data_IF_159448972485
#
_entry.id   IF_159448972485
#
_cell.length_a   1.000
_cell.length_b   1.000
_cell.length_c   1.000
_cell.angle_alpha   90.00
_cell.angle_beta   90.00
_cell.angle_gamma   90.00
#
_symmetry.space_group_name_H-M   'P 1'
#
loop_
_entity.id
_entity.type
_entity.pdbx_description
1 polymer ?
#
# COMPACT_ATOMS: atom_id res chain seq x y z
N UNK A 1 2.73 7.51 -8.70
CA UNK A 1 1.93 7.35 -7.81
C UNK A 1 0.70 7.31 -8.56
N UNK A 2 -0.33 6.71 -7.39
CA UNK A 2 -2.14 6.53 -7.70
C UNK A 2 -2.42 6.33 -6.08
N UNK A 3 -3.20 7.12 -6.24
CA UNK A 3 -4.76 7.47 -5.25
C UNK A 3 -5.73 6.93 -5.31
N UNK A 4 -6.07 5.96 -4.39
CA UNK A 4 -6.84 4.84 -4.36
C UNK A 4 -8.33 5.85 -4.83
N UNK A 5 -8.61 7.06 -4.97
CA UNK A 5 -9.74 7.61 -5.13
C UNK A 5 -10.23 8.02 -6.45
N UNK A 6 -9.03 7.67 -7.53
CA UNK A 6 -9.17 7.74 -8.60
C UNK A 6 -9.43 5.99 -9.20
N UNK A 7 -9.96 5.17 -8.53
CA UNK A 7 -10.07 3.67 -8.85
C UNK A 7 -11.22 3.12 -7.35
N UNK A 8 -12.52 3.84 -8.21
CA UNK A 8 -13.61 3.09 -6.95
C UNK A 8 -14.07 2.16 -7.68
N UNK A 9 -13.53 1.20 -6.12
CA UNK A 9 -14.43 -0.37 -6.17
C UNK A 9 -15.38 -0.47 -5.06
N UNK A 10 -16.70 -1.21 -5.53
CA UNK A 10 -17.71 -1.67 -4.74
C UNK A 10 -16.85 -2.84 -3.42
N UNK A 11 -17.61 -2.35 -2.48
CA UNK A 11 -16.79 -3.82 -1.59
C UNK A 11 -17.34 -4.97 -2.14
N UNK A 12 -15.95 -5.86 -1.48
CA UNK A 12 -15.82 -7.62 -2.11
C UNK A 12 -17.36 -7.82 -2.06
N UNK A 13 -17.30 -8.52 -2.66
CA UNK A 13 -18.14 -9.57 -2.58
C UNK A 13 -18.36 -10.51 -3.53
N UNK A 14 -18.04 -12.13 -3.07
CA UNK A 14 -17.83 -13.30 -3.76
C UNK A 14 -19.46 -13.46 -5.00
N UNK A 15 -20.59 -12.89 -4.74
CA UNK A 15 -21.59 -12.66 -5.39
C UNK A 15 -21.42 -12.21 -6.34
N UNK A 16 -21.08 -10.61 -6.17
CA UNK A 16 -20.66 -10.04 -7.25
C UNK A 16 -19.67 -10.22 -8.45
N UNK A 17 -18.73 -10.48 -7.68
CA UNK A 17 -17.49 -11.38 -8.62
C UNK A 17 -18.16 -12.44 -9.52
N UNK A 18 -18.89 -13.35 -9.40
CA UNK A 18 -19.16 -14.89 -9.57
C UNK A 18 -20.56 -13.77 -10.94
N UNK A 19 -21.26 -12.72 -10.71
CA UNK A 19 -22.07 -12.71 -11.40
C UNK A 19 -21.37 -11.53 -12.50
N UNK A 20 -20.62 -10.34 -12.62
CA UNK A 20 -19.81 -9.96 -12.78
C UNK A 20 -18.49 -9.53 -12.95
N UNK A 21 -17.59 -10.74 -12.67
CA UNK A 21 -16.03 -10.70 -12.64
C UNK A 21 -15.73 -9.38 -12.00
N UNK A 22 -14.09 -9.32 -12.40
CA UNK A 22 -13.38 -8.47 -11.72
C UNK A 22 -13.37 -7.23 -12.39
N UNK A 23 -13.83 -5.88 -11.87
CA UNK A 23 -14.17 -4.75 -12.07
C UNK A 23 -13.15 -3.83 -12.74
N UNK A 24 -13.30 -2.76 -13.52
CA UNK A 24 -12.72 -2.59 -14.56
C UNK A 24 -11.51 -1.61 -13.83
N UNK A 25 -12.18 -1.23 -12.43
CA UNK A 25 -10.64 -0.18 -11.68
C UNK A 25 -9.87 -1.27 -11.41
N UNK A 26 -10.28 -2.56 -10.78
CA UNK A 26 -9.84 -3.67 -10.17
C UNK A 26 -8.36 -4.10 -11.00
N UNK A 27 -8.82 -4.72 -12.72
CA UNK A 27 -7.78 -4.65 -13.88
C UNK A 27 -6.74 -4.05 -14.04
N UNK A 28 -7.32 -2.19 -14.03
CA UNK A 28 -6.38 -1.17 -14.52
C UNK A 28 -5.12 -1.20 -12.73
N UNK A 29 -5.91 -1.48 -11.39
CA UNK A 29 -4.72 -1.90 -10.55
C UNK A 29 -4.18 -2.57 -10.75
N UNK A 30 -4.33 -3.72 -11.27
CA UNK A 30 -3.41 -5.35 -11.44
C UNK A 30 -2.69 -4.65 -12.49
N UNK A 31 -3.32 -4.56 -13.31
CA UNK A 31 -2.10 -3.95 -14.64
C UNK A 31 -0.70 -3.22 -14.45
N UNK A 32 -1.41 -2.35 -13.38
CA UNK A 32 -0.10 -1.37 -12.46
C UNK A 32 0.49 -2.49 -11.34
N UNK A 33 0.34 -3.15 -10.67
CA UNK A 33 0.72 -4.19 -9.86
C UNK A 33 1.90 -4.95 -10.63
N UNK A 34 1.44 -5.46 -11.90
CA UNK A 34 2.19 -6.58 -12.53
C UNK A 34 3.45 -5.62 -13.38
N UNK A 35 3.42 -4.45 -13.87
CA UNK A 35 3.94 -3.41 -14.27
C UNK A 35 5.35 -3.14 -13.11
N UNK A 36 5.13 -3.03 -12.11
CA UNK A 36 6.28 -2.50 -10.78
C UNK A 36 6.72 -3.81 -9.96
N UNK A 37 8.08 -3.42 -9.67
CA UNK A 37 8.34 -4.75 -8.36
C UNK A 37 8.54 -4.25 -7.23
N UNK A 38 7.93 -2.76 -6.77
CA UNK A 38 8.04 -2.44 -5.43
C UNK A 38 6.96 -2.01 -5.09
N UNK A 39 6.66 -1.47 -4.05
CA UNK A 39 5.59 -0.93 -3.51
C UNK A 39 5.79 -0.12 -2.26
N UNK A 40 5.85 1.22 -2.30
CA UNK A 40 5.61 2.05 -1.18
C UNK A 40 3.98 2.28 -0.86
N UNK A 41 3.99 2.06 0.15
CA UNK A 41 2.73 1.90 0.61
C UNK A 41 2.35 3.13 1.43
N UNK A 42 1.46 4.38 1.60
CA UNK A 42 0.93 5.43 2.64
C UNK A 42 -0.10 4.70 3.31
N UNK A 43 -0.29 4.92 4.23
CA UNK A 43 -1.58 4.23 4.80
C UNK A 43 -2.33 5.00 6.39
N UNK A 44 -3.61 5.39 6.23
CA UNK A 44 -3.47 6.21 7.47
C UNK A 44 -3.93 4.87 8.23
N UNK A 45 -4.32 5.27 10.04
CA UNK A 45 -4.77 4.18 11.08
C UNK A 45 -6.12 4.64 10.82
N UNK A 46 -7.23 3.68 10.46
CA UNK A 46 -8.70 3.74 11.11
C UNK A 46 -9.14 2.84 12.26
N UNK A 47 -9.41 3.15 13.32
CA UNK A 47 -10.08 2.08 14.61
C UNK A 47 -8.84 1.03 14.87
N UNK A 48 -7.29 1.27 15.46
CA UNK A 48 -6.22 0.83 15.74
C UNK A 48 -5.85 0.04 13.86
N UNK A 49 -6.22 -0.22 12.66
CA UNK A 49 -5.83 -0.86 11.43
C UNK A 49 -5.78 0.42 10.38
N UNK A 50 -5.49 -0.68 9.22
CA UNK A 50 -5.83 0.26 7.71
C UNK A 50 -6.95 0.35 7.51
N UNK A 51 -6.88 1.16 6.55
CA UNK A 51 -8.12 1.82 5.97
C UNK A 51 -8.99 0.46 5.27
N UNK A 52 -10.32 0.92 5.46
CA UNK A 52 -11.12 -0.09 4.91
C UNK A 52 -10.76 -0.19 3.25
N UNK A 53 -10.67 1.53 2.32
CA UNK A 53 -10.49 0.95 0.78
C UNK A 53 -9.03 0.59 0.89
N UNK A 54 -8.09 0.63 1.41
CA UNK A 54 -6.85 -0.03 0.96
C UNK A 54 -7.09 -2.13 1.16
N UNK A 55 -7.72 -2.02 2.12
CA UNK A 55 -8.13 -3.46 2.43
C UNK A 55 -8.77 -4.23 1.45
N UNK A 56 -10.20 -3.28 1.13
CA UNK A 56 -11.09 -3.54 -0.16
C UNK A 56 -10.15 -3.58 -1.39
N UNK A 57 -9.14 -2.78 -1.56
CA UNK A 57 -8.22 -2.75 -3.14
C UNK A 57 -7.67 -3.98 -3.00
N UNK A 58 -6.79 -4.58 -1.82
CA UNK A 58 -5.89 -5.82 -1.78
C UNK A 58 -7.03 -6.57 -2.12
N UNK A 59 -8.11 -6.86 -1.52
CA UNK A 59 -8.97 -8.53 -1.71
C UNK A 59 -9.60 -8.23 -3.25
N UNK A 60 -9.82 -7.28 -4.06
CA UNK A 60 -10.05 -7.01 -5.68
C UNK A 60 -8.93 -7.80 -6.30
N UNK A 61 -7.45 -6.56 -5.74
CA UNK A 61 -6.39 -6.94 -6.97
C UNK A 61 -5.76 -8.78 -7.05
N UNK A 62 -6.50 -9.04 -5.70
CA UNK A 62 -5.42 -10.35 -5.40
C UNK A 62 -6.58 -11.72 -6.12
N UNK A 63 -7.56 -10.99 -6.26
CA UNK A 63 -8.69 -12.13 -7.29
C UNK A 63 -8.06 -12.38 -8.94
N UNK A 64 -8.05 -13.73 -9.15
CA UNK A 64 -7.57 -14.00 -10.27
C UNK A 64 -8.44 -13.93 -11.29
N UNK A 65 -7.52 -13.60 -12.57
CA UNK A 65 -8.57 -13.71 -14.03
C UNK A 65 -8.18 -14.45 -14.81
N UNK A 66 -8.49 -14.64 -16.18
CA UNK A 66 -8.58 -15.72 -16.69
C UNK A 66 -7.02 -15.87 -17.33
N UNK A 67 -5.84 -16.50 -16.95
CA UNK A 67 -4.63 -16.51 -17.78
C UNK A 67 -3.61 -16.21 -16.82
N UNK A 68 -3.91 -15.92 -15.26
CA UNK A 68 -3.74 -15.29 -14.45
C UNK A 68 -3.24 -16.55 -13.21
N UNK A 69 -1.18 -16.70 -13.02
CA UNK A 69 -1.49 -17.43 -11.59
C UNK A 69 -2.02 -17.10 -10.31
N UNK A 70 -1.97 -17.71 -9.44
CA UNK A 70 -2.24 -17.28 -7.71
C UNK A 70 -1.48 -16.27 -7.16
N UNK A 71 -2.09 -15.21 -6.89
CA UNK A 71 -0.74 -13.83 -6.07
C UNK A 71 -0.68 -13.74 -7.66
N UNK A 72 -0.70 -13.59 -8.90
CA UNK A 72 0.46 -12.61 -10.12
C UNK A 72 0.76 -11.37 -9.37
N UNK A 73 -0.30 -10.51 -9.04
CA UNK A 73 0.07 -9.47 -8.58
C UNK A 73 1.14 -8.96 -7.43
N UNK A 74 1.35 -9.82 -6.43
CA UNK A 74 1.57 -9.78 -5.31
C UNK A 74 2.94 -10.73 -5.25
N UNK A 75 2.79 -12.01 -6.37
CA UNK A 75 4.30 -12.84 -5.47
C UNK A 75 5.44 -12.00 -6.49
N UNK A 76 6.38 -12.38 -5.45
CA UNK A 76 7.86 -11.90 -5.57
C UNK A 76 8.23 -10.11 -5.36
N UNK A 77 6.86 -9.47 -4.98
CA UNK A 77 7.12 -8.09 -4.95
C UNK A 77 7.86 -7.54 -3.39
N UNK A 78 8.57 -6.17 -3.41
CA UNK A 78 8.66 -5.73 -2.72
C UNK A 78 8.30 -4.71 -1.99
N UNK A 79 7.69 -4.25 -0.57
CA UNK A 79 6.77 -3.36 0.09
C UNK A 79 7.50 -2.53 0.72
N UNK A 80 7.59 -1.56 0.85
CA UNK A 80 7.69 -0.42 2.51
C UNK A 80 6.45 0.25 3.00
N UNK A 81 6.32 0.65 3.74
CA UNK A 81 5.27 1.48 4.48
C UNK A 81 5.19 2.40 5.29
N UNK A 82 4.81 3.68 4.89
CA UNK A 82 4.55 4.50 5.67
C UNK A 82 3.46 5.08 6.53
N UNK A 83 3.12 5.77 7.63
CA UNK A 83 1.94 6.00 7.68
C UNK A 83 2.04 7.99 8.61
N UNK A 84 0.48 8.35 8.23
CA UNK A 84 0.37 9.63 8.82
C UNK A 84 -0.87 9.83 9.69
N UNK A 85 -0.94 9.97 11.01
CA UNK A 85 -2.29 9.88 11.86
C UNK A 85 -2.33 11.38 12.41
N UNK A 86 -3.22 11.49 13.19
CA UNK A 86 -3.93 12.42 14.39
C UNK A 86 -3.22 11.94 15.40
N UNK A 87 -3.20 10.48 15.44
CA UNK A 87 -2.85 10.04 16.97
C UNK A 87 -1.64 10.12 17.44
N UNK A 88 -0.88 10.08 18.55
CA UNK A 88 0.73 10.02 18.94
C UNK A 88 1.15 9.04 18.08
N UNK A 89 0.38 7.77 17.62
CA UNK A 89 1.51 6.57 17.82
C UNK A 89 1.91 6.63 15.95
N UNK A 90 1.39 7.83 15.02
CA UNK A 90 1.61 8.02 14.03
C UNK A 90 0.88 6.74 12.73
N UNK A 91 0.31 5.67 13.31
CA UNK A 91 0.00 4.89 11.98
C UNK A 91 0.89 3.50 12.48
N UNK A 92 1.67 3.20 13.72
CA UNK A 92 2.65 2.20 13.78
C UNK A 92 1.22 0.84 13.29
N UNK A 93 0.38 1.19 14.24
CA UNK A 93 -0.56 -0.54 14.30
C UNK A 93 -1.11 -0.27 13.27
N UNK A 94 -1.60 0.41 11.92
CA UNK A 94 -1.80 -0.05 10.62
C UNK A 94 -1.29 -0.86 10.27
N UNK A 95 0.55 -0.02 10.26
CA UNK A 95 2.00 -0.38 9.44
C UNK A 95 1.85 -2.29 9.44
N UNK A 96 1.59 -2.60 10.83
CA UNK A 96 1.57 -3.60 11.75
C UNK A 96 0.76 -4.93 11.07
N UNK A 97 -0.55 -4.30 11.23
CA UNK A 97 -2.00 -5.29 10.39
C UNK A 97 -1.24 -5.49 8.61
N UNK A 98 -1.22 -4.06 7.90
CA UNK A 98 -1.00 -3.99 6.42
C UNK A 98 0.60 -5.19 6.49
N UNK A 99 1.69 -5.28 7.52
CA UNK A 99 2.59 -6.04 7.52
C UNK A 99 2.50 -7.67 7.29
N UNK A 100 1.35 -7.72 8.43
CA UNK A 100 0.64 -9.26 8.07
C UNK A 100 0.38 -9.83 7.25
N UNK A 101 -1.23 -9.04 6.85
CA UNK A 101 -1.47 -8.92 5.27
C UNK A 101 -0.82 -9.03 4.03
N UNK A 102 0.20 -8.18 3.97
CA UNK A 102 1.23 -8.10 2.58
C UNK A 102 1.98 -9.62 2.84
N UNK A 103 2.50 -10.05 3.83
CA UNK A 103 3.28 -11.37 4.41
C UNK A 103 2.33 -12.32 3.44
N UNK A 104 0.60 -12.36 4.06
CA UNK A 104 0.58 -13.65 4.19
C UNK A 104 0.23 -13.94 2.52
N UNK A 105 0.60 -12.69 1.85
CA UNK A 105 -0.19 -12.49 0.38
C UNK A 105 1.18 -12.53 -0.69
N UNK A 106 2.17 -13.28 -0.34
CA UNK A 106 3.43 -13.24 -0.69
C UNK A 106 4.14 -12.04 -0.94
N UNK A 107 4.40 -10.90 -0.29
CA UNK A 107 5.02 -9.81 -0.42
C UNK A 107 5.62 -10.00 0.54
N UNK A 108 7.02 -9.15 0.17
CA UNK A 108 8.14 -9.46 1.26
C UNK A 108 8.11 -7.72 1.68
N UNK A 109 7.99 -7.38 2.99
CA UNK A 109 8.10 -6.40 3.37
C UNK A 109 9.11 -5.80 4.31
N UNK A 110 10.10 -4.87 3.53
CA UNK A 110 11.14 -4.17 4.36
C UNK A 110 10.98 -4.00 5.89
N UNK A 111 12.10 -4.28 6.78
CA UNK A 111 12.08 -3.78 8.09
C UNK A 111 12.06 -2.12 8.05
N UNK A 112 13.02 -1.57 7.30
CA UNK A 112 12.75 0.47 7.14
C UNK A 112 11.19 0.51 7.33
N UNK A 113 10.66 1.42 7.79
CA UNK A 113 9.27 1.82 7.86
C UNK A 113 9.34 3.71 8.73
N UNK A 114 8.25 4.29 8.40
CA UNK A 114 8.19 5.86 8.94
C UNK A 114 6.47 6.00 9.32
N UNK A 115 6.87 6.59 10.57
CA UNK A 115 5.14 6.68 11.12
C UNK A 115 5.11 8.23 11.31
N UNK A 116 4.35 9.30 11.22
CA UNK A 116 4.12 10.68 11.36
C UNK A 116 3.39 10.41 12.77
N UNK A 117 3.72 10.55 13.84
CA UNK A 117 2.37 11.34 15.10
C UNK A 117 2.05 12.73 14.73
N UNK A 118 0.73 12.69 15.20
CA UNK A 118 0.23 14.13 15.35
C UNK A 118 0.36 14.58 14.12
N UNK A 119 -0.13 14.47 13.01
CA UNK A 119 -0.04 14.77 11.85
C UNK A 119 -1.03 15.58 11.15
N UNK A 120 -1.11 17.13 10.95
CA UNK A 120 -2.23 17.22 10.78
C UNK A 120 -2.01 18.27 9.31
N UNK A 121 -3.36 18.98 8.81
CA UNK A 121 -3.32 19.50 7.53
C UNK A 121 -2.17 20.55 7.27
N UNK A 122 -1.43 21.24 8.72
CA UNK A 122 -0.56 21.85 8.56
C UNK A 122 0.82 21.34 8.71
N UNK A 123 0.76 20.00 9.09
CA UNK A 123 2.06 19.18 8.96
C UNK A 123 2.79 19.00 7.45
N UNK A 124 1.93 19.64 6.50
CA UNK A 124 2.35 19.33 5.17
C UNK A 124 2.19 20.84 4.40
N UNK A 125 3.44 21.31 3.36
CA UNK A 125 3.10 22.43 2.74
C UNK A 125 2.32 22.38 1.53
N UNK A 126 1.84 23.35 0.55
CA UNK A 126 0.73 23.28 -0.85
C UNK A 126 1.20 22.35 -1.43
N UNK A 127 2.63 21.37 -1.48
CA UNK A 127 2.97 20.71 -2.75
C UNK A 127 2.59 19.57 -1.82
N UNK A 128 2.44 18.85 -0.38
CA UNK A 128 2.36 18.05 -0.17
C UNK A 128 3.38 17.20 0.52
N UNK A 129 4.38 17.90 0.72
CA UNK A 129 5.46 17.78 1.78
C UNK A 129 5.44 17.96 2.90
N UNK A 130 6.05 17.02 3.41
CA UNK A 130 5.95 17.18 5.17
C UNK A 130 6.95 18.43 5.50
N UNK A 131 6.26 19.34 6.64
CA UNK A 131 7.19 20.87 6.63
C UNK A 131 8.36 20.12 7.79
N UNK A 132 8.03 19.01 8.51
CA UNK A 132 9.32 18.22 9.37
C UNK A 132 10.44 18.04 8.62
N UNK A 133 11.81 18.55 8.80
CA UNK A 133 12.95 17.96 7.64
C UNK A 133 13.30 16.84 8.25
N UNK A 134 13.43 16.24 9.49
CA UNK A 134 12.80 15.13 9.95
C UNK A 134 12.12 13.63 9.41
N UNK A 135 11.24 14.09 9.62
CA UNK A 135 10.24 13.64 8.87
C UNK A 135 10.55 13.43 7.28
N UNK A 136 10.53 14.70 6.86
CA UNK A 136 11.21 14.40 5.24
C UNK A 136 12.00 13.23 5.10
N UNK A 137 13.76 13.36 5.87
CA UNK A 137 14.47 12.58 5.72
C UNK A 137 14.15 11.04 5.81
N UNK A 138 13.30 10.73 6.93
CA UNK A 138 13.13 9.12 7.38
C UNK A 138 12.12 8.86 6.23
N UNK A 139 11.43 9.49 5.82
CA UNK A 139 10.30 9.06 4.70
C UNK A 139 11.20 8.92 3.52
N UNK A 140 12.32 9.78 2.88
CA UNK A 140 13.50 9.44 1.99
C UNK A 140 13.96 8.08 2.16
N UNK A 141 14.17 7.62 3.21
CA UNK A 141 15.36 7.19 3.47
C UNK A 141 14.45 5.37 3.75
N UNK A 142 13.28 5.50 3.76
CA UNK A 142 12.45 4.63 3.19
C UNK A 142 12.18 4.28 1.70
N UNK A 143 11.65 5.23 1.06
CA UNK A 143 11.88 5.42 -0.39
C UNK A 143 13.28 4.59 -0.79
N UNK A 144 14.15 4.99 -0.35
CA UNK A 144 15.87 4.90 -0.69
C UNK A 144 15.97 2.85 -0.51
N UNK A 145 15.93 2.82 0.78
CA UNK A 145 15.99 1.16 1.28
C UNK A 145 15.11 0.54 0.22
N UNK A 146 13.68 1.17 0.21
CA UNK A 146 13.23 -0.52 -1.06
C UNK A 146 13.79 0.11 -2.26
N UNK A 147 14.41 1.15 -2.70
CA UNK A 147 14.83 1.18 -4.30
C UNK A 147 16.21 -0.26 -4.05
N UNK A 148 16.75 0.56 -3.08
CA UNK A 148 18.48 -0.69 -2.77
C UNK A 148 17.71 -2.11 -3.15
N UNK A 149 16.81 -2.70 -2.01
CA UNK A 149 16.36 -3.74 -1.95
C UNK A 149 16.37 -4.55 -2.78
N UNK A 150 15.37 -4.11 -4.00
CA UNK A 150 14.96 -4.28 -5.27
C UNK A 150 16.36 -4.42 -6.28
N UNK A 151 17.33 -3.53 -6.39
CA UNK A 151 18.41 -3.43 -6.80
C UNK A 151 19.00 -5.32 -6.85
N UNK A 152 19.18 -4.98 -5.32
CA UNK A 152 19.75 -6.58 -5.10
C UNK A 152 19.50 -7.93 -5.58
N UNK A 153 17.83 -7.46 -5.66
CA UNK A 153 17.26 -8.90 -5.93
C UNK A 153 16.81 -8.37 -7.93
N UNK A 154 17.35 -7.81 -8.32
CA UNK A 154 17.69 -7.41 -9.99
C UNK A 154 18.91 -8.53 -10.41
N UNK A 155 19.61 -8.52 -9.28
CA UNK A 155 21.30 -9.36 -9.67
C UNK A 155 21.09 -11.03 -9.35
#
# INVERSE_FOLDING_TARGET
>A
TIDLRDYPLPLYDGDLEAASGVPAEALALKALFLSHRGLLIATPEYNTSISGVLKNTIDWVTRPVPGETFLECFNGKVAALVSATLGPMGGVRAQAHLRQILSGINVTVIPEHWAVPQATAESFDAAGDLRDPTGQAMVRRVGVSLASFLGRLAD
#
